data_IF_166082276803
#
_entry.id   IF_166082276803
#
_cell.length_a   1.000
_cell.length_b   1.000
_cell.length_c   1.000
_cell.angle_alpha   90.00
_cell.angle_beta   90.00
_cell.angle_gamma   90.00
#
_symmetry.space_group_name_H-M   'P 1'
#
loop_
_entity.id
_entity.type
_entity.pdbx_description
1 polymer ?
#
# COMPACT_ATOMS: atom_id res chain seq x y z
N UNK A 1 -1.51 16.13 6.98
CA UNK A 1 -1.14 14.56 6.19
C UNK A 1 -0.30 15.47 4.68
N UNK A 2 -1.28 16.74 3.79
CA UNK A 2 -0.88 17.00 3.11
C UNK A 2 0.02 18.35 3.15
N UNK A 3 1.52 18.12 3.63
CA UNK A 3 1.97 19.04 3.62
C UNK A 3 2.73 19.88 2.51
N UNK A 4 3.29 20.78 1.88
CA UNK A 4 4.06 21.17 1.02
C UNK A 4 4.94 20.17 0.09
N UNK A 5 5.81 19.86 1.08
CA UNK A 5 6.54 18.42 0.85
C UNK A 5 5.88 17.20 0.44
N UNK A 6 5.42 16.60 1.20
CA UNK A 6 4.42 15.88 0.95
C UNK A 6 3.53 15.90 -0.63
N UNK A 7 3.51 17.00 -0.48
CA UNK A 7 2.34 17.44 -2.25
C UNK A 7 3.20 17.50 -3.39
N UNK A 8 4.56 17.76 -2.80
CA UNK A 8 5.87 18.32 -3.98
C UNK A 8 5.95 16.46 -4.16
N UNK A 9 6.16 15.88 -3.50
CA UNK A 9 6.57 14.51 -3.66
C UNK A 9 5.55 13.75 -4.47
N UNK A 10 4.17 13.81 -4.08
CA UNK A 10 3.02 13.80 -4.76
C UNK A 10 3.07 13.88 -6.52
N UNK A 11 3.28 14.94 -6.71
CA UNK A 11 3.08 15.46 -7.63
C UNK A 11 4.10 15.07 -8.64
N UNK A 12 5.15 15.13 -8.47
CA UNK A 12 6.12 14.67 -8.69
C UNK A 12 6.22 13.07 -9.86
N UNK A 13 5.51 12.08 -8.39
CA UNK A 13 4.98 11.10 -8.91
C UNK A 13 4.18 10.94 -10.03
N UNK A 14 2.88 11.49 -10.00
CA UNK A 14 1.78 11.79 -10.55
C UNK A 14 2.19 12.22 -12.00
N UNK A 15 3.49 13.12 -12.02
CA UNK A 15 3.13 13.52 -13.33
C UNK A 15 4.38 13.06 -14.19
N UNK A 16 5.20 11.68 -13.16
CA UNK A 16 5.90 11.22 -14.03
C UNK A 16 5.29 9.82 -14.50
N UNK A 17 4.65 9.41 -13.52
CA UNK A 17 4.01 7.61 -13.99
C UNK A 17 2.38 7.61 -14.06
N UNK A 18 1.43 8.74 -14.01
CA UNK A 18 0.04 8.65 -14.56
C UNK A 18 -0.06 8.16 -16.24
N UNK A 19 0.32 8.63 -16.60
CA UNK A 19 0.44 8.70 -18.24
C UNK A 19 0.80 7.22 -18.43
N UNK A 20 2.01 6.50 -17.78
CA UNK A 20 2.51 4.81 -18.47
C UNK A 20 1.12 4.28 -17.74
N UNK A 21 0.53 4.59 -16.11
CA UNK A 21 -0.77 3.86 -16.10
C UNK A 21 -1.70 3.17 -16.86
N UNK A 22 -1.87 4.90 -17.60
CA UNK A 22 -3.39 4.82 -18.45
C UNK A 22 -3.20 3.99 -19.62
N UNK A 23 -1.88 4.03 -19.93
CA UNK A 23 -1.72 3.11 -20.97
C UNK A 23 -1.26 1.69 -20.73
N UNK A 24 -1.37 1.26 -19.38
CA UNK A 24 -1.29 -0.16 -19.07
C UNK A 24 -2.91 -0.61 -18.41
N UNK A 25 -3.30 0.53 -17.93
CA UNK A 25 -5.19 0.05 -18.52
C UNK A 25 -5.63 -0.20 -19.29
N UNK A 26 -5.09 0.59 -20.72
CA UNK A 26 -5.85 0.34 -21.97
C UNK A 26 -5.09 -1.13 -22.86
N UNK A 27 -4.10 -1.17 -22.43
CA UNK A 27 -3.28 -2.52 -22.63
C UNK A 27 -4.55 -3.48 -22.02
N UNK A 28 -4.46 -3.90 -20.74
CA UNK A 28 -5.55 -4.66 -20.08
C UNK A 28 -6.92 -4.84 -21.29
N UNK A 29 -7.30 -3.47 -21.87
CA UNK A 29 -8.96 -3.91 -22.34
C UNK A 29 -8.82 -4.76 -23.81
N UNK A 30 -7.08 -4.54 -24.40
CA UNK A 30 -6.90 -4.83 -25.58
C UNK A 30 -6.53 -6.33 -25.54
N UNK A 31 -5.86 -7.12 -24.49
CA UNK A 31 -5.65 -8.04 -23.87
C UNK A 31 -6.72 -8.76 -23.77
N UNK A 32 -7.66 -8.17 -22.81
CA UNK A 32 -8.99 -9.16 -22.46
C UNK A 32 -10.13 -8.92 -24.19
N UNK A 33 -10.20 -8.29 -25.23
CA UNK A 33 -10.62 -8.54 -26.16
C UNK A 33 -9.88 -10.16 -26.88
N UNK A 34 -8.44 -9.70 -26.53
CA UNK A 34 -8.06 -11.15 -27.38
C UNK A 34 -8.32 -11.98 -26.76
N UNK A 35 -8.63 -12.12 -25.42
CA UNK A 35 -8.84 -13.85 -24.96
C UNK A 35 -10.58 -13.57 -25.17
N UNK A 36 -11.50 -12.93 -24.78
CA UNK A 36 -12.84 -12.92 -25.79
C UNK A 36 -13.01 -13.24 -27.02
N UNK A 37 -11.84 -13.48 -27.91
CA UNK A 37 -12.12 -13.79 -29.78
C UNK A 37 -10.95 -15.09 -29.48
N UNK A 38 -10.89 -15.63 -28.20
CA UNK A 38 -10.66 -17.36 -28.05
C UNK A 38 -9.23 -16.93 -27.97
N UNK A 39 -8.39 -16.58 -27.65
CA UNK A 39 -7.05 -16.51 -27.26
C UNK A 39 -6.96 -16.87 -26.24
N UNK A 40 -6.70 -18.06 -25.52
CA UNK A 40 -6.83 -18.55 -24.30
C UNK A 40 -5.23 -17.98 -23.59
N UNK A 41 -4.98 -17.68 -22.04
CA UNK A 41 -4.09 -17.27 -22.10
C UNK A 41 -3.26 -18.28 -22.12
N UNK A 42 -1.84 -17.84 -22.08
CA UNK A 42 -0.22 -19.36 -22.01
C UNK A 42 0.84 -18.60 -21.58
N UNK A 43 1.51 -18.73 -21.49
CA UNK A 43 3.15 -18.76 -20.90
C UNK A 43 3.68 -17.51 -22.00
N UNK A 44 4.43 -16.30 -21.57
CA UNK A 44 4.88 -15.77 -22.68
C UNK A 44 6.36 -16.07 -23.22
N UNK A 45 6.42 -16.10 -25.01
CA UNK A 45 7.69 -17.16 -25.30
C UNK A 45 8.61 -16.28 -25.35
N UNK A 46 8.73 -14.65 -25.18
CA UNK A 46 9.08 -13.90 -25.53
C UNK A 46 10.20 -13.38 -24.15
N UNK A 47 9.54 -13.86 -22.87
CA UNK A 47 10.44 -13.94 -21.76
C UNK A 47 11.07 -15.39 -21.42
N UNK A 48 11.59 -16.47 -22.52
CA UNK A 48 12.09 -17.36 -21.87
C UNK A 48 13.25 -17.28 -21.40
N UNK A 49 14.27 -16.06 -22.01
CA UNK A 49 15.49 -16.33 -21.29
C UNK A 49 15.32 -15.97 -19.74
N UNK A 50 14.66 -14.69 -19.20
CA UNK A 50 14.55 -14.61 -18.35
C UNK A 50 14.17 -16.55 -17.26
N UNK A 51 12.60 -16.99 -18.09
CA UNK A 51 12.05 -17.96 -17.32
C UNK A 51 13.24 -18.86 -17.26
N UNK A 52 14.27 -19.36 -17.57
CA UNK A 52 15.15 -20.26 -17.61
C UNK A 52 16.81 -19.58 -17.64
N UNK A 53 16.93 -18.24 -17.12
CA UNK A 53 18.05 -18.22 -16.55
C UNK A 53 18.11 -18.11 -14.86
N UNK A 54 19.98 -18.68 -14.57
CA UNK A 54 19.74 -18.48 -12.96
C UNK A 54 19.57 -16.89 -12.37
N UNK A 55 18.48 -16.69 -11.73
CA UNK A 55 18.63 -15.44 -11.05
C UNK A 55 18.11 -15.90 -9.62
N UNK A 56 17.73 -14.38 -8.86
CA UNK A 56 17.29 -14.78 -7.37
C UNK A 56 16.86 -12.84 -7.35
N UNK A 57 16.16 -12.55 -6.52
CA UNK A 57 15.43 -11.55 -6.06
C UNK A 57 16.70 -10.55 -5.34
N UNK A 58 16.60 -9.82 -4.71
CA UNK A 58 17.88 -9.11 -4.73
C UNK A 58 17.69 -9.11 -3.06
N UNK A 59 17.12 -8.99 -2.28
CA UNK A 59 17.45 -9.64 -0.85
C UNK A 59 16.20 -9.25 0.12
N UNK A 60 16.01 -10.12 1.06
CA UNK A 60 14.83 -10.03 2.15
C UNK A 60 15.35 -9.18 3.32
N UNK A 61 15.35 -8.35 3.71
CA UNK A 61 15.09 -7.96 5.27
C UNK A 61 14.87 -8.61 6.16
N UNK A 62 15.46 -8.64 7.21
CA UNK A 62 15.09 -9.93 8.81
C UNK A 62 13.63 -10.06 9.08
N UNK A 63 12.72 -8.67 9.39
CA UNK A 63 11.68 -8.62 10.02
C UNK A 63 10.84 -9.33 8.89
N UNK A 64 10.95 -9.58 7.44
CA UNK A 64 9.86 -9.95 6.69
C UNK A 64 10.55 -11.60 6.50
N UNK A 65 11.56 -12.29 7.04
CA UNK A 65 11.96 -13.57 7.03
C UNK A 65 11.30 -14.80 7.25
N UNK A 66 10.32 -14.50 8.62
CA UNK A 66 9.19 -15.18 9.39
C UNK A 66 7.98 -14.72 8.74
N UNK A 67 7.35 -14.70 8.46
CA UNK A 67 5.95 -14.41 7.61
C UNK A 67 5.04 -15.51 8.00
N UNK A 68 4.99 -16.33 8.86
CA UNK A 68 4.03 -17.66 8.71
C UNK A 68 2.59 -17.23 9.34
N UNK A 69 2.44 -16.24 9.85
CA UNK A 69 0.76 -15.53 9.82
C UNK A 69 0.78 -13.97 9.51
N UNK A 70 -0.55 -13.46 8.99
CA UNK A 70 -0.09 -12.38 8.57
C UNK A 70 -1.61 -11.79 8.47
N UNK A 71 -1.98 -10.88 9.19
CA UNK A 71 -3.41 -10.52 9.46
C UNK A 71 -4.14 -9.20 8.70
N UNK A 72 -5.16 -8.97 7.98
CA UNK A 72 -5.29 -7.95 7.15
C UNK A 72 -6.52 -7.44 7.87
N UNK A 73 -6.59 -6.15 7.45
CA UNK A 73 -8.09 -5.17 8.15
C UNK A 73 -7.15 -3.62 7.49
N UNK A 74 -8.21 -3.00 8.19
CA UNK A 74 -8.44 -1.73 7.43
C UNK A 74 -7.91 -0.51 8.56
N UNK A 75 -7.47 0.46 7.89
CA UNK A 75 -6.40 1.92 8.12
C UNK A 75 -7.46 2.23 9.11
N UNK A 76 -8.48 1.66 9.68
CA UNK A 76 -9.13 2.52 11.48
C UNK A 76 -8.23 2.56 12.59
N UNK A 77 -8.06 3.55 13.57
CA UNK A 77 -7.37 3.27 14.52
C UNK A 77 -7.31 2.51 15.66
N UNK A 78 -8.37 2.36 15.95
CA UNK A 78 -8.88 0.87 16.70
C UNK A 78 -8.40 -0.18 16.11
N UNK A 79 -8.56 -0.91 15.22
CA UNK A 79 -8.44 -1.69 13.81
C UNK A 79 -6.79 -1.91 13.58
N UNK A 80 -6.19 -0.78 13.59
CA UNK A 80 -4.55 -0.85 13.60
C UNK A 80 -3.87 -1.47 14.89
N UNK A 81 -4.70 -0.63 16.10
CA UNK A 81 -3.85 -1.16 17.29
C UNK A 81 -4.29 -2.77 17.53
N UNK A 82 -5.21 -3.02 17.47
CA UNK A 82 -5.54 -4.71 17.64
C UNK A 82 -5.14 -5.53 16.69
N UNK A 83 -4.77 -5.09 15.50
CA UNK A 83 -3.92 -5.98 14.35
C UNK A 83 -2.41 -6.65 14.53
N UNK A 84 -2.04 -4.89 14.72
CA UNK A 84 -0.21 -4.68 15.20
C UNK A 84 -0.26 -5.67 16.80
N UNK A 85 -1.37 -5.41 17.67
CA UNK A 85 -1.29 -6.42 18.78
C UNK A 85 -1.24 -7.96 18.50
N UNK A 86 -1.95 -7.90 17.91
CA UNK A 86 -2.48 -9.38 17.51
C UNK A 86 -1.04 -10.42 17.65
N UNK A 87 -1.66 -12.09 17.67
CA UNK A 87 0.01 -13.08 17.88
C UNK A 87 0.26 -13.51 16.34
N UNK A 88 0.83 -12.67 15.43
CA UNK A 88 0.72 -12.93 13.89
C UNK A 88 2.30 -11.94 13.50
N UNK A 89 2.70 -12.15 12.52
CA UNK A 89 4.36 -11.85 12.02
C UNK A 89 3.88 -10.56 11.87
N UNK A 90 2.99 -10.24 10.83
CA UNK A 90 2.79 -8.96 9.91
C UNK A 90 1.28 -8.53 10.22
N UNK A 91 0.96 -7.38 9.72
CA UNK A 91 -0.09 -6.73 9.62
C UNK A 91 0.18 -6.10 8.09
N UNK A 92 -0.72 -6.43 7.44
CA UNK A 92 -1.67 -5.56 6.14
C UNK A 92 -2.57 -4.53 6.40
N UNK A 93 -2.16 -3.67 6.59
CA UNK A 93 -2.77 -2.78 6.74
C UNK A 93 -3.92 -1.73 5.13
N UNK A 94 -5.06 -1.76 5.19
CA UNK A 94 -5.59 -1.99 3.95
C UNK A 94 -6.34 -0.81 3.57
N UNK A 95 -5.73 -0.20 2.23
CA UNK A 95 -6.33 1.28 1.78
C UNK A 95 -7.41 0.36 0.41
N UNK A 96 -7.29 -0.89 0.12
CA UNK A 96 -8.10 -1.22 -0.80
C UNK A 96 -9.55 -1.90 -0.35
N UNK A 97 -9.33 -3.24 -0.56
CA UNK A 97 -10.39 -4.25 -0.80
C UNK A 97 -11.71 -3.49 0.79
N UNK A 98 -11.07 -4.15 1.74
CA UNK A 98 -11.52 -3.90 2.96
C UNK A 98 -12.05 -2.32 3.55
N UNK A 99 -11.06 -1.42 2.89
CA UNK A 99 -11.65 0.08 2.90
C UNK A 99 -12.95 0.53 2.12
N UNK A 100 -13.69 1.20 2.14
CA UNK A 100 -15.11 2.41 1.42
C UNK A 100 -13.74 3.37 1.50
N UNK A 101 -13.19 3.94 0.48
CA UNK A 101 -11.92 5.37 0.26
C UNK A 101 -12.67 6.82 0.05
N UNK A 102 -13.72 6.69 1.32
CA UNK A 102 -13.85 8.11 1.31
C UNK A 102 -12.48 8.74 1.56
N UNK A 103 -12.74 9.92 1.69
CA UNK A 103 -11.72 11.17 1.43
C UNK A 103 -10.87 10.92 3.19
N UNK A 104 -11.80 10.89 4.16
CA UNK A 104 -11.79 11.08 5.43
C UNK A 104 -11.36 9.81 6.16
N UNK A 105 -11.16 8.79 5.54
CA UNK A 105 -10.81 7.50 6.31
C UNK A 105 -9.85 7.53 5.42
N UNK A 106 -9.22 7.79 4.17
CA UNK A 106 -7.96 7.66 3.14
C UNK A 106 -6.72 8.67 4.46
N UNK A 107 -7.60 9.73 4.61
CA UNK A 107 -6.69 10.64 5.05
C UNK A 107 -6.19 10.04 6.61
N UNK A 108 -7.21 9.74 7.60
CA UNK A 108 -7.23 9.40 8.95
C UNK A 108 -6.31 7.78 8.65
N UNK A 109 -6.14 7.29 7.77
CA UNK A 109 -5.69 5.82 7.53
C UNK A 109 -4.28 5.77 7.45
N UNK A 110 -4.12 7.59 7.02
CA UNK A 110 -2.29 7.93 7.09
C UNK A 110 -1.77 8.43 7.99
N UNK A 111 -2.81 8.58 8.93
CA UNK A 111 -2.51 9.61 10.28
C UNK A 111 -2.16 8.35 11.02
N UNK A 112 -3.32 7.81 10.83
CA UNK A 112 -3.43 6.52 11.80
C UNK A 112 -2.10 5.60 11.71
N UNK A 113 -1.58 5.51 10.30
CA UNK A 113 -0.03 4.48 10.33
C UNK A 113 1.17 5.53 10.79
N UNK A 114 0.94 6.50 9.99
CA UNK A 114 2.15 7.54 10.98
C UNK A 114 1.98 7.09 12.42
N UNK A 115 1.25 7.52 13.18
CA UNK A 115 1.09 7.06 14.19
C UNK A 115 1.81 5.64 14.81
N UNK A 116 1.01 4.68 14.15
CA UNK A 116 1.64 3.67 14.66
C UNK A 116 3.06 3.31 14.43
N UNK A 117 3.66 3.53 12.96
CA UNK A 117 5.21 3.79 13.02
C UNK A 117 6.18 4.54 13.87
N UNK A 118 5.56 5.43 14.49
CA UNK A 118 6.03 6.27 15.41
C UNK A 118 6.07 5.42 17.24
N UNK A 119 4.84 4.89 16.79
CA UNK A 119 4.22 4.10 18.65
C UNK A 119 3.39 5.33 19.56
N UNK A 120 2.94 6.32 18.97
CA UNK A 120 2.26 6.85 19.55
C UNK A 120 0.68 6.57 19.50
N UNK A 121 0.22 5.58 18.37
CA UNK A 121 -1.18 5.35 18.06
C UNK A 121 -1.70 5.19 19.84
N UNK A 122 -2.64 5.57 19.52
CA UNK A 122 -3.59 5.12 20.74
C UNK A 122 -5.66 5.68 20.71
N UNK A 123 -5.81 5.02 21.69
CA UNK A 123 -7.63 5.10 20.96
C UNK A 123 -8.16 4.54 22.55
N UNK A 124 -9.17 5.61 22.78
CA UNK A 124 -10.21 5.93 24.18
C UNK A 124 -11.74 5.28 24.14
N UNK A 125 -12.38 4.32 23.77
CA UNK A 125 -13.46 3.74 23.29
C UNK A 125 -14.92 4.70 24.83
N UNK A 126 -15.56 4.62 24.38
CA UNK A 126 -16.88 5.34 25.11
C UNK A 126 -16.57 4.79 26.69
N UNK A 127 -16.64 3.90 27.08
CA UNK A 127 -16.73 3.13 28.24
C UNK A 127 -15.13 3.38 28.70
N UNK A 128 -14.04 4.16 28.36
CA UNK A 128 -12.74 4.85 29.10
C UNK A 128 -12.05 4.20 29.08
N UNK A 129 -11.86 2.97 28.02
CA UNK A 129 -10.72 1.57 27.97
C UNK A 129 -9.73 1.83 26.88
N UNK A 130 -8.85 2.07 27.21
CA UNK A 130 -7.49 2.84 26.28
C UNK A 130 -7.24 1.52 25.53
N UNK A 131 -6.28 1.61 24.75
CA UNK A 131 -5.39 0.56 23.29
C UNK A 131 -4.34 1.36 23.46
N UNK A 132 -3.40 0.80 23.57
CA UNK A 132 -2.33 1.65 23.03
C UNK A 132 -0.96 -0.49 22.18
N UNK A 133 -0.05 0.23 21.88
CA UNK A 133 0.66 -0.41 21.08
C UNK A 133 1.62 -1.45 22.28
N UNK A 134 1.90 -2.76 22.28
CA UNK A 134 2.57 -3.44 23.10
C UNK A 134 3.97 -3.73 22.38
N UNK A 135 5.04 -3.76 23.42
CA UNK A 135 6.26 -3.52 23.33
C UNK A 135 6.95 -4.13 22.17
N UNK A 136 6.13 -5.17 21.44
CA UNK A 136 6.60 -6.14 20.13
C UNK A 136 5.95 -5.78 18.98
N UNK A 137 4.97 -4.72 18.57
CA UNK A 137 3.95 -5.28 17.62
C UNK A 137 4.26 -6.16 16.28
N UNK A 138 3.47 -6.38 15.78
CA UNK A 138 3.96 -7.01 14.58
C UNK A 138 4.32 -6.23 13.02
N UNK A 139 4.90 -6.48 12.21
CA UNK A 139 5.38 -5.61 11.23
C UNK A 139 4.52 -5.38 10.40
N UNK A 140 4.62 -3.76 10.01
CA UNK A 140 3.93 -3.71 9.31
C UNK A 140 4.00 -2.96 7.69
N UNK A 141 2.73 -3.41 6.82
CA UNK A 141 2.84 -3.34 5.73
C UNK A 141 1.68 -2.78 5.07
N UNK A 142 2.04 -1.86 4.58
CA UNK A 142 0.79 -0.88 3.28
C UNK A 142 0.04 -1.80 2.29
N UNK A 143 -1.15 -2.15 2.42
CA UNK A 143 -1.68 -2.47 0.70
C UNK A 143 -2.66 -1.30 0.03
N UNK A 144 -1.77 -0.97 -0.82
CA UNK A 144 -2.50 0.48 -1.94
C UNK A 144 -3.79 -0.06 -2.61
N UNK A 145 -4.42 1.09 -3.26
CA UNK A 145 -5.49 1.00 -3.96
C UNK A 145 -4.85 0.60 -5.29
N UNK A 146 -5.04 -0.88 -5.70
CA UNK A 146 -4.93 -1.10 -7.27
C UNK A 146 -5.18 0.01 -8.41
N UNK A 147 -4.50 -0.63 -9.62
CA UNK A 147 -3.61 0.43 -10.79
C UNK A 147 -5.22 0.73 -11.34
N UNK A 148 -6.46 0.60 -11.09
CA UNK A 148 -7.87 0.77 -11.97
C UNK A 148 -8.31 1.99 -11.01
N UNK A 149 -8.12 2.32 -9.79
CA UNK A 149 -8.58 3.47 -8.92
C UNK A 149 -7.98 4.61 -8.80
N UNK A 150 -8.81 5.48 -9.11
CA UNK A 150 -8.75 7.08 -8.97
C UNK A 150 -8.69 7.44 -7.87
N UNK A 151 -7.67 8.93 -7.16
CA UNK A 151 -8.19 9.42 -6.50
C UNK A 151 -8.53 10.83 -6.84
N UNK A 152 -10.21 11.25 -7.05
CA UNK A 152 -10.69 12.06 -7.33
C UNK A 152 -10.81 13.39 -6.83
N UNK A 153 -10.08 13.58 -5.34
CA UNK A 153 -10.21 14.70 -4.78
C UNK A 153 -9.00 15.38 -4.99
N UNK A 154 -7.80 14.56 -5.83
CA UNK A 154 -6.60 15.18 -5.88
C UNK A 154 -6.56 15.38 -7.64
N UNK A 155 -6.54 16.67 -7.99
CA UNK A 155 -6.04 16.32 -9.62
C UNK A 155 -4.99 17.06 -9.76
N UNK A 156 -4.42 16.32 -10.90
CA UNK A 156 -3.24 16.85 -11.68
C UNK A 156 -3.79 17.67 -13.30
N UNK A 157 -3.60 18.90 -13.23
CA UNK A 157 -4.27 19.21 -14.40
C UNK A 157 -5.63 18.97 -15.08
N UNK A 158 -6.45 19.15 -13.88
CA UNK A 158 -7.81 18.54 -14.06
C UNK A 158 -8.08 17.38 -13.76
N UNK A 159 -7.39 16.18 -14.26
CA UNK A 159 -7.36 14.49 -13.53
C UNK A 159 -6.92 14.23 -12.70
N UNK A 160 -7.80 13.45 -11.96
CA UNK A 160 -7.91 12.61 -10.94
C UNK A 160 -6.50 11.75 -11.47
N UNK A 161 -5.67 11.97 -9.88
CA UNK A 161 -4.21 11.12 -9.76
C UNK A 161 -4.57 9.67 -9.88
N UNK A 162 -3.94 8.48 -10.05
CA UNK A 162 -3.88 6.91 -9.48
C UNK A 162 -4.03 7.11 -7.94
N UNK A 163 -5.03 6.03 -7.26
CA UNK A 163 -4.96 6.18 -6.62
C UNK A 163 -4.08 5.27 -5.56
N UNK A 164 -3.59 4.29 -6.42
CA UNK A 164 -2.21 3.49 -5.54
C UNK A 164 -0.65 4.92 -5.55
N UNK A 165 -1.20 5.24 -6.44
CA UNK A 165 0.01 6.47 -6.41
C UNK A 165 -0.18 7.61 -4.64
N UNK A 166 -1.30 7.82 -4.70
CA UNK A 166 -1.66 8.78 -3.92
C UNK A 166 -1.17 7.74 -2.20
N UNK A 167 -1.89 6.75 -1.88
CA UNK A 167 -1.29 5.66 -1.17
C UNK A 167 -0.32 5.48 -0.75
N UNK A 168 0.50 5.34 -1.88
CA UNK A 168 1.87 4.79 -1.70
C UNK A 168 2.45 5.85 -1.17
N UNK A 169 2.34 7.32 -1.32
CA UNK A 169 3.45 8.16 -1.26
C UNK A 169 3.42 8.80 -0.24
N UNK A 170 1.85 9.00 0.38
CA UNK A 170 1.67 9.24 1.67
C UNK A 170 2.45 8.42 2.34
N UNK A 171 2.32 7.42 2.46
CA UNK A 171 2.38 6.32 3.35
C UNK A 171 4.60 6.20 3.75
N UNK A 172 4.95 6.02 1.97
CA UNK A 172 6.21 6.21 1.93
C UNK A 172 7.23 7.17 2.44
N UNK A 173 6.69 8.80 2.15
CA UNK A 173 6.77 9.66 2.61
C UNK A 173 6.86 10.47 4.42
N UNK A 174 5.97 9.35 4.83
CA UNK A 174 5.68 9.68 6.71
C UNK A 174 6.44 9.31 6.99
N UNK A 175 6.94 7.96 6.25
CA UNK A 175 6.99 6.88 7.04
C UNK A 175 8.58 6.06 6.92
N UNK A 176 9.25 6.26 5.86
CA UNK A 176 10.26 5.70 5.51
C UNK A 176 11.34 5.86 6.61
N UNK A 177 12.00 7.27 6.85
CA UNK A 177 12.83 7.36 7.81
C UNK A 177 12.87 6.78 9.55
N UNK A 178 11.24 6.77 9.89
CA UNK A 178 10.73 6.72 10.98
C UNK A 178 10.93 4.70 11.20
N UNK A 179 10.87 4.08 10.09
CA UNK A 179 10.82 2.74 9.42
C UNK A 179 12.16 2.31 9.32
N UNK A 180 13.07 2.56 9.22
CA UNK A 180 14.39 2.41 8.45
C UNK A 180 15.17 2.98 9.81
N UNK A 181 14.85 3.75 10.92
CA UNK A 181 15.50 3.82 12.05
C UNK A 181 15.27 2.79 13.25
N UNK A 182 13.92 2.00 13.17
CA UNK A 182 13.90 1.04 14.05
C UNK A 182 14.04 -0.32 13.34
N UNK A 183 14.56 -0.37 12.39
CA UNK A 183 15.29 -1.81 11.66
C UNK A 183 14.36 -2.61 10.77
N UNK A 184 13.48 -1.39 10.49
CA UNK A 184 12.28 -2.33 9.69
C UNK A 184 12.35 -1.23 8.35
N UNK A 185 11.09 -1.49 7.63
CA UNK A 185 11.06 -0.73 5.95
C UNK A 185 10.04 -0.26 5.31
N UNK A 186 9.59 0.26 4.73
CA UNK A 186 8.63 0.95 3.87
C UNK A 186 8.02 -0.30 3.47
N UNK A 187 7.45 -1.36 3.44
CA UNK A 187 6.62 -2.07 3.07
C UNK A 187 5.22 -2.49 2.42
N UNK A 188 5.04 -2.77 1.50
CA UNK A 188 3.70 -2.95 0.19
C UNK A 188 3.26 -4.14 -0.12
N UNK A 189 2.08 -4.32 0.35
CA UNK A 189 1.32 -4.77 -0.76
C UNK A 189 0.68 -4.40 -1.92
N UNK A 190 0.90 -4.83 -3.08
CA UNK A 190 0.55 -4.19 -4.16
C UNK A 190 -0.50 -5.41 -4.91
N UNK A 191 -1.98 -5.13 -4.98
CA UNK A 191 -3.27 -5.67 -5.30
C UNK A 191 -3.17 -5.77 -7.03
N UNK A 192 -4.10 -6.93 -7.59
CA UNK A 192 -4.80 -6.74 -8.77
C UNK A 192 -3.79 -6.36 -9.69
N UNK A 193 -2.04 -7.11 -10.21
CA UNK A 193 -1.35 -6.78 -10.90
C UNK A 193 -1.74 -7.09 -12.55
#
# INVERSE_FOLDING_TARGET
>A
MLTTEAIAFLSDLAEKFSAKRDVLLKERQVRQQKIDSGMLPDFISESDSIKKADWKIQNIPEDLRDRRVEITGPVERKMVINALNANVKVFMADFEDSLSPSWDKLIDGQINLRDAVRGDISYTNENGKVYQLKSNPAVLIARVRGLHLDEKHVLLDGKPIPGGLFDFALYFFHNYEALLAKGSGPYFYIPQT
#
